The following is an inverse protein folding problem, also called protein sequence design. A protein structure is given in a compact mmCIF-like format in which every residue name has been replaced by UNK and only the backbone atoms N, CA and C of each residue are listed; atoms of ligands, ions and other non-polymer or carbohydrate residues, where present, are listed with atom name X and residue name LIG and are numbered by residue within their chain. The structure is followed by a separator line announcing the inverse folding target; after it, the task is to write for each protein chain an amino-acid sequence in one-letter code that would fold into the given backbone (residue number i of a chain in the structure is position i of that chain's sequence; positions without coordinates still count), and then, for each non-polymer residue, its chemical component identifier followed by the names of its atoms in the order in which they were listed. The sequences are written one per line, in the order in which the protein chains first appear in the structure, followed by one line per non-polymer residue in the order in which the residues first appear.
data_IF_368026041174
#
_entry.id   IF_368026041174
#
_cell.length_a   1.000
_cell.length_b   1.000
_cell.length_c   1.000
_cell.angle_alpha   90.00
_cell.angle_beta   90.00
_cell.angle_gamma   90.00
#
_symmetry.space_group_name_H-M   'P 1'
#
loop_
_entity.id
_entity.type
_entity.pdbx_description
1 polymer ?
#
# COMPACT_ATOMS: atom_id res chain seq x y z
N UNK A 1 -17.90 29.90 2.22
CA UNK A 1 -18.92 29.52 3.46
C UNK A 1 -19.87 30.31 3.66
N UNK A 2 -21.02 29.96 3.40
CA UNK A 2 -22.33 30.30 3.27
C UNK A 2 -22.78 31.08 4.76
N UNK A 3 -22.49 32.29 5.16
CA UNK A 3 -22.96 32.91 6.26
C UNK A 3 -22.28 31.90 7.51
N UNK A 4 -21.84 33.25 8.87
CA UNK A 4 -21.70 32.21 10.18
C UNK A 4 -22.62 31.78 10.94
N UNK A 5 -23.57 31.84 10.77
CA UNK A 5 -25.04 31.52 11.17
C UNK A 5 -25.22 29.97 11.30
N UNK A 6 -24.01 29.21 10.60
CA UNK A 6 -24.14 27.87 10.05
C UNK A 6 -22.99 27.14 10.97
N UNK A 7 -22.69 28.31 12.16
CA UNK A 7 -21.64 27.75 13.44
C UNK A 7 -22.28 27.34 14.65
N UNK A 8 -23.82 27.87 14.37
CA UNK A 8 -25.04 27.53 15.47
C UNK A 8 -25.74 26.23 15.64
N UNK A 9 -25.75 25.77 14.19
CA UNK A 9 -26.56 24.72 13.91
C UNK A 9 -25.88 23.19 14.67
N UNK A 10 -26.43 22.71 15.33
CA UNK A 10 -26.28 21.54 15.58
C UNK A 10 -26.73 20.18 15.18
N UNK A 11 -27.24 19.72 14.53
CA UNK A 11 -28.04 19.16 13.68
C UNK A 11 -27.23 18.71 11.85
N UNK A 12 -27.41 18.04 10.90
CA UNK A 12 -27.13 17.93 9.84
C UNK A 12 -28.86 18.33 9.26
N UNK A 13 -28.56 19.22 8.18
CA UNK A 13 -29.28 19.64 7.25
C UNK A 13 -30.87 18.71 6.99
N UNK A 14 -31.97 19.01 6.70
CA UNK A 14 -32.56 17.84 6.54
C UNK A 14 -32.80 17.98 4.79
N UNK A 15 -32.98 16.14 4.22
CA UNK A 15 -32.62 15.76 3.16
C UNK A 15 -32.93 16.86 2.07
N UNK A 16 -34.13 17.91 2.00
CA UNK A 16 -34.32 18.30 0.84
C UNK A 16 -33.55 19.12 0.81
N UNK A 17 -32.84 19.62 1.86
CA UNK A 17 -31.66 21.24 1.07
C UNK A 17 -30.96 20.67 0.73
N UNK A 18 -30.72 19.11 0.23
CA UNK A 18 -29.42 18.66 -0.78
C UNK A 18 -29.86 18.76 -2.00
N UNK A 19 -29.40 19.31 -2.69
CA UNK A 19 -29.82 19.59 -4.21
C UNK A 19 -28.81 19.90 -4.57
N UNK A 20 -28.15 19.05 -5.72
CA UNK A 20 -27.18 19.08 -6.79
C UNK A 20 -27.47 19.92 -8.43
N UNK A 21 -26.98 21.51 -8.06
CA UNK A 21 -26.98 22.19 -9.14
C UNK A 21 -26.06 21.83 -10.31
N UNK A 22 -25.35 20.81 -10.61
CA UNK A 22 -24.64 20.42 -11.59
C UNK A 22 -25.69 19.08 -12.11
N UNK A 23 -26.23 18.39 -11.47
CA UNK A 23 -27.25 16.93 -11.69
C UNK A 23 -28.18 17.08 -12.24
N UNK A 24 -28.83 18.62 -11.32
CA UNK A 24 -30.07 18.90 -11.27
C UNK A 24 -31.47 17.86 -10.94
N UNK A 25 -30.53 17.54 -9.31
CA UNK A 25 -31.13 16.07 -8.61
C UNK A 25 -30.82 16.10 -7.29
N UNK A 26 -31.95 15.65 -6.58
CA UNK A 26 -31.75 15.71 -5.37
C UNK A 26 -31.32 14.25 -4.66
N UNK A 27 -30.68 14.82 -3.56
CA UNK A 27 -29.75 13.80 -2.96
C UNK A 27 -29.89 12.60 -3.23
N UNK A 28 -29.76 11.25 -3.05
CA UNK A 28 -30.47 9.61 -3.09
C UNK A 28 -30.95 9.50 -1.64
N UNK A 29 -31.55 8.60 -1.43
CA UNK A 29 -32.05 8.34 -0.17
C UNK A 29 -30.90 7.90 0.88
N UNK A 30 -30.05 6.58 -0.20
CA UNK A 30 -28.61 5.54 0.24
C UNK A 30 -27.48 6.88 0.37
N UNK A 31 -27.24 7.90 -0.43
CA UNK A 31 -26.51 8.49 -0.50
C UNK A 31 -26.37 9.23 0.90
N UNK A 32 -28.00 9.86 1.40
CA UNK A 32 -28.10 11.27 2.05
C UNK A 32 -27.87 10.00 3.70
N UNK A 33 -28.32 8.68 3.94
CA UNK A 33 -27.80 8.02 5.46
C UNK A 33 -26.23 7.32 5.02
N UNK A 34 -25.34 7.35 4.23
CA UNK A 34 -23.79 7.56 3.99
C UNK A 34 -23.83 8.81 4.43
N UNK A 35 -24.10 9.80 4.15
CA UNK A 35 -23.55 10.92 4.43
C UNK A 35 -23.95 11.29 6.14
N UNK A 36 -25.50 10.60 6.78
CA UNK A 36 -25.29 11.00 7.97
C UNK A 36 -23.97 9.90 9.25
N UNK A 37 -24.24 8.53 8.35
CA UNK A 37 -23.15 7.80 8.87
C UNK A 37 -21.94 8.18 8.88
N UNK A 38 -21.25 8.68 7.73
CA UNK A 38 -20.04 9.38 7.44
C UNK A 38 -19.82 10.49 8.97
N UNK A 39 -20.65 11.82 8.81
CA UNK A 39 -20.58 12.94 9.39
C UNK A 39 -20.77 12.04 10.89
N UNK A 40 -21.57 11.39 11.65
CA UNK A 40 -21.48 10.90 12.87
C UNK A 40 -20.40 10.34 13.17
N UNK A 41 -20.08 9.40 12.76
CA UNK A 41 -18.56 8.67 13.20
C UNK A 41 -17.26 9.50 13.33
N UNK A 42 -17.16 10.82 12.45
CA UNK A 42 -16.46 11.80 12.42
C UNK A 42 -16.49 12.76 13.36
N UNK A 43 -17.51 13.04 14.16
CA UNK A 43 -17.88 13.51 15.00
C UNK A 43 -17.48 13.46 16.45
N UNK A 44 -18.01 11.45 16.30
CA UNK A 44 -17.66 11.25 17.91
C UNK A 44 -15.69 10.78 17.73
N UNK A 45 -15.43 10.39 16.50
CA UNK A 45 -13.95 10.63 16.50
C UNK A 45 -13.23 12.05 17.22
N UNK A 46 -13.47 12.83 16.10
CA UNK A 46 -13.13 14.18 17.23
C UNK A 46 -13.44 14.98 17.92
N UNK A 47 -14.58 14.44 18.58
CA UNK A 47 -15.17 14.50 20.33
C UNK A 47 -14.31 14.05 20.97
N UNK A 48 -14.05 12.81 20.81
CA UNK A 48 -13.10 11.73 21.88
C UNK A 48 -11.40 12.25 21.22
N UNK A 49 -11.13 12.83 20.00
CA UNK A 49 -9.80 13.29 20.21
C UNK A 49 -9.67 14.81 20.76
N UNK A 50 -10.85 15.59 21.36
CA UNK A 50 -10.91 16.58 21.74
C UNK A 50 -10.34 16.61 22.97
N UNK A 51 -11.15 15.42 23.56
CA UNK A 51 -11.37 15.29 24.96
C UNK A 51 -10.09 14.75 25.63
N UNK A 52 -9.13 13.67 24.98
CA UNK A 52 -7.91 13.56 25.16
C UNK A 52 -6.94 14.67 25.20
N UNK A 53 -7.18 15.19 23.72
CA UNK A 53 -5.82 16.35 23.61
C UNK A 53 -6.15 17.28 25.14
N UNK A 54 -7.32 17.66 25.48
CA UNK A 54 -7.23 18.49 26.70
C UNK A 54 -7.02 18.15 27.88
N UNK A 55 -7.10 16.60 27.82
CA UNK A 55 -6.57 15.78 28.95
C UNK A 55 -5.03 15.74 29.21
N UNK A 56 -4.62 15.30 27.96
CA UNK A 56 -3.37 15.01 28.01
C UNK A 56 -2.21 16.01 27.91
N UNK A 57 -2.33 17.02 26.90
CA UNK A 57 -1.63 18.13 26.70
C UNK A 57 -2.28 19.71 26.92
N UNK A 58 -3.46 19.91 27.48
CA UNK A 58 -4.06 20.89 27.66
C UNK A 58 -4.04 21.91 26.82
N UNK A 59 -4.69 21.59 25.23
CA UNK A 59 -4.30 21.57 24.08
C UNK A 59 -5.78 21.35 23.43
N UNK A 60 -6.67 22.49 22.72
CA UNK A 60 -7.72 22.23 22.14
C UNK A 60 -7.37 21.91 20.42
N UNK A 61 -7.60 20.69 19.71
CA UNK A 61 -7.24 20.48 18.35
C UNK A 61 -8.02 21.51 17.64
N UNK A 62 -9.06 21.63 17.86
CA UNK A 62 -9.78 23.22 16.71
C UNK A 62 -8.76 24.02 16.20
N UNK A 63 -7.78 24.21 17.28
CA UNK A 63 -7.15 25.88 17.42
C UNK A 63 -6.30 25.70 16.24
N UNK A 64 -6.05 24.37 15.63
CA UNK A 64 -4.93 23.87 14.95
C UNK A 64 -5.12 23.37 13.35
N UNK A 65 -4.96 24.25 12.36
CA UNK A 65 -4.87 23.17 11.24
C UNK A 65 -4.74 21.84 10.73
N UNK A 66 -3.80 21.49 11.45
CA UNK A 66 -2.80 19.90 10.90
C UNK A 66 -2.81 19.60 12.68
N UNK A 67 -2.50 17.70 12.34
CA UNK A 67 -2.28 17.51 13.74
C UNK A 67 -1.06 17.51 13.87
N UNK A 68 0.12 17.09 13.07
CA UNK A 68 1.29 17.66 13.41
C UNK A 68 1.26 19.27 13.92
N UNK A 69 0.68 19.66 14.01
CA UNK A 69 0.99 21.46 14.48
C UNK A 69 0.54 21.36 15.76
N UNK A 70 -0.52 20.32 16.08
CA UNK A 70 -0.75 19.96 17.59
C UNK A 70 0.12 19.53 18.14
N UNK A 71 0.62 18.15 17.74
CA UNK A 71 1.87 17.85 18.34
C UNK A 71 3.03 18.67 18.43
N UNK A 72 3.04 19.65 17.61
CA UNK A 72 4.43 20.29 17.92
C UNK A 72 4.29 21.22 18.70
N UNK A 73 3.21 21.86 19.09
CA UNK A 73 2.92 22.83 20.17
C UNK A 73 2.66 21.98 21.48
N UNK A 74 1.94 20.93 21.62
CA UNK A 74 2.20 19.67 22.96
C UNK A 74 3.44 19.21 23.16
N UNK A 75 4.46 18.99 22.33
CA UNK A 75 6.05 19.08 22.44
C UNK A 75 6.62 20.34 23.13
N UNK A 76 6.65 21.37 22.52
CA UNK A 76 6.80 23.15 23.12
C UNK A 76 6.34 23.11 24.04
N UNK A 77 4.79 22.68 24.68
CA UNK A 77 4.51 23.45 25.86
C UNK A 77 5.01 21.92 27.22
N UNK A 78 5.42 20.78 26.46
CA UNK A 78 5.67 19.57 27.71
C UNK A 78 7.49 20.36 28.33
N UNK A 79 8.12 20.71 27.00
CA UNK A 79 10.02 20.62 27.13
C UNK A 79 9.84 22.02 27.91
N UNK A 80 9.11 23.48 27.82
CA UNK A 80 9.12 24.94 27.93
C UNK A 80 10.16 25.38 27.33
N UNK A 81 10.51 24.74 26.09
CA UNK A 81 11.87 25.20 24.80
C UNK A 81 10.85 26.31 24.16
N UNK A 82 12.04 27.32 24.29
CA UNK A 82 11.77 28.56 23.28
C UNK A 82 13.01 27.99 22.54
N UNK A 83 11.56 28.44 20.90
CA UNK A 83 12.56 27.71 20.00
C UNK A 83 13.69 29.29 19.36
N UNK A 84 14.70 29.35 19.05
CA UNK A 84 15.06 30.34 18.75
C UNK A 84 15.15 30.08 16.49
N UNK A 85 15.00 31.69 16.06
CA UNK A 85 14.83 31.74 14.55
C UNK A 85 16.17 31.24 14.11
N UNK A 86 15.91 30.30 13.29
CA UNK A 86 17.77 30.00 12.28
C UNK A 86 17.47 31.27 11.16
N UNK A 87 18.37 32.25 11.37
CA UNK A 87 18.79 33.23 10.81
C UNK A 87 19.93 33.24 9.42
N UNK A 88 20.53 32.20 9.92
CA UNK A 88 21.75 31.96 8.88
C UNK A 88 21.42 30.92 7.89
N UNK A 89 21.81 30.96 6.89
CA UNK A 89 21.99 30.25 5.87
C UNK A 89 22.46 29.23 5.39
N UNK A 90 23.41 28.86 6.35
CA UNK A 90 24.55 28.06 6.27
C UNK A 90 23.69 26.80 7.31
N UNK A 91 23.30 27.30 8.21
CA UNK A 91 22.57 26.58 9.47
C UNK A 91 21.62 25.57 8.74
N UNK A 92 20.19 26.31 8.42
CA UNK A 92 19.63 26.00 7.42
C UNK A 92 19.45 24.92 6.60
N UNK A 93 20.79 25.21 5.65
CA UNK A 93 21.20 24.38 4.33
C UNK A 93 21.36 23.07 5.35
N UNK A 94 22.66 22.83 6.64
CA UNK A 94 23.24 22.31 6.90
C UNK A 94 22.01 20.59 7.82
N UNK A 95 21.04 21.50 8.53
CA UNK A 95 19.92 20.87 8.56
C UNK A 95 19.47 19.74 7.72
N UNK A 96 18.66 20.90 6.46
CA UNK A 96 18.01 19.99 5.33
C UNK A 96 18.74 19.18 4.66
N UNK A 97 20.55 19.16 4.86
CA UNK A 97 21.09 18.37 4.07
C UNK A 97 21.06 16.88 5.17
N UNK A 98 20.77 17.19 6.50
CA UNK A 98 21.29 16.06 7.24
C UNK A 98 19.82 15.45 7.17
N UNK A 99 18.65 16.36 6.47
CA UNK A 99 17.27 15.17 6.94
C UNK A 99 17.32 13.84 5.97
N UNK A 100 16.97 13.15 6.15
CA UNK A 100 16.46 11.56 6.01
C UNK A 100 15.43 11.11 6.45
N UNK A 101 14.87 10.42 5.33
CA UNK A 101 13.44 9.04 6.11
C UNK A 101 13.95 8.34 6.28
N UNK A 102 12.84 7.19 6.30
CA UNK A 102 13.18 5.89 6.81
C UNK A 102 14.05 5.01 5.93
N UNK A 103 14.51 4.18 6.46
CA UNK A 103 15.36 2.88 5.31
C UNK A 103 14.10 1.97 4.95
N UNK A 104 13.72 2.37 4.02
CA UNK A 104 13.05 0.87 3.72
C UNK A 104 14.08 0.19 2.35
N UNK A 105 14.03 -1.22 2.85
CA UNK A 105 14.24 -1.67 2.32
C UNK A 105 13.43 -3.19 1.69
N UNK A 106 13.59 -3.12 0.52
CA UNK A 106 12.90 -4.41 -0.01
C UNK A 106 13.76 -5.32 -0.40
N UNK A 107 14.48 -6.59 0.47
CA UNK A 107 14.80 -7.66 0.31
C UNK A 107 13.76 -8.43 -0.22
N UNK A 108 14.66 -8.95 -1.55
CA UNK A 108 13.95 -10.52 -2.35
C UNK A 108 14.25 -11.80 -1.02
N UNK A 109 13.29 -12.73 -0.93
CA UNK A 109 13.82 -13.51 -0.03
C UNK A 109 14.08 -14.46 -1.06
N UNK A 110 15.42 -15.27 0.03
CA UNK A 110 16.09 -16.43 -0.78
C UNK A 110 15.24 -17.77 -0.86
N UNK A 111 14.45 -17.92 -2.40
CA UNK A 111 13.70 -18.94 -2.55
C UNK A 111 15.08 -20.05 -3.38
N UNK A 112 15.13 -20.90 -2.90
CA UNK A 112 15.57 -22.04 -3.16
C UNK A 112 14.86 -23.71 -3.89
N UNK A 113 14.43 -24.06 -4.69
CA UNK A 113 14.43 -25.32 -5.10
C UNK A 113 14.56 -26.15 -4.31
N UNK A 114 14.05 -27.16 -3.76
CA UNK A 114 14.39 -28.27 -2.24
C UNK A 114 13.33 -29.26 -3.33
N UNK A 115 13.94 -30.16 -4.51
CA UNK A 115 13.47 -31.28 -4.77
C UNK A 115 13.72 -32.01 -4.65
N UNK A 116 13.02 -32.78 -3.87
CA UNK A 116 13.68 -34.55 -3.28
C UNK A 116 14.39 -35.30 -4.01
N UNK A 117 12.98 -35.20 -5.69
CA UNK A 117 13.42 -36.20 -6.80
C UNK A 117 14.67 -35.87 -7.62
N UNK A 118 15.45 -35.19 -7.27
CA UNK A 118 16.21 -34.75 -8.22
C UNK A 118 17.86 -34.31 -7.39
N UNK A 119 18.69 -35.17 -7.67
CA UNK A 119 19.72 -35.15 -7.48
C UNK A 119 20.17 -34.55 -8.00
N UNK A 120 21.36 -33.04 -7.57
CA UNK A 120 22.04 -32.19 -7.72
C UNK A 120 23.19 -32.55 -8.99
N UNK A 121 23.36 -33.91 -9.11
CA UNK A 121 23.77 -34.83 -10.46
C UNK A 121 23.25 -34.90 -11.22
N UNK A 122 21.94 -35.03 -11.10
CA UNK A 122 20.96 -35.56 -12.54
C UNK A 122 20.69 -34.42 -13.34
N UNK A 123 21.07 -33.65 -13.16
CA UNK A 123 20.46 -31.79 -13.75
C UNK A 123 21.53 -31.72 -14.55
N UNK A 124 20.97 -31.82 -15.72
CA UNK A 124 22.02 -31.09 -17.50
C UNK A 124 22.45 -30.25 -16.91
N UNK A 125 23.60 -29.86 -17.54
CA UNK A 125 24.30 -28.42 -17.22
C UNK A 125 23.39 -27.32 -18.36
N UNK A 126 23.25 -26.11 -17.86
CA UNK A 126 22.38 -24.92 -18.64
C UNK A 126 20.63 -25.44 -18.27
N UNK A 127 20.25 -25.94 -17.56
CA UNK A 127 19.24 -25.97 -16.87
C UNK A 127 19.06 -25.53 -15.85
N UNK A 128 19.77 -25.18 -14.62
CA UNK A 128 20.04 -24.01 -14.06
C UNK A 128 19.73 -22.41 -14.58
N UNK A 129 20.11 -22.51 -15.59
CA UNK A 129 20.40 -20.86 -16.27
C UNK A 129 19.26 -20.81 -16.58
N UNK A 130 18.37 -21.74 -17.54
CA UNK A 130 16.79 -21.53 -18.03
C UNK A 130 16.16 -22.06 -17.01
N UNK A 131 16.20 -22.45 -15.66
CA UNK A 131 15.02 -22.29 -15.08
C UNK A 131 15.16 -20.78 -14.12
N UNK A 132 16.40 -19.76 -13.87
CA UNK A 132 16.41 -18.57 -13.57
C UNK A 132 15.97 -17.67 -14.55
N UNK A 133 16.30 -17.65 -15.86
CA UNK A 133 15.75 -17.23 -17.13
C UNK A 133 14.28 -17.10 -16.99
N UNK A 134 13.64 -18.50 -16.87
CA UNK A 134 12.27 -18.94 -16.79
C UNK A 134 11.24 -18.22 -15.70
N UNK A 135 11.96 -18.12 -13.86
CA UNK A 135 11.49 -17.37 -13.57
C UNK A 135 11.34 -16.18 -13.27
N UNK A 136 12.56 -15.40 -13.91
CA UNK A 136 12.69 -14.42 -14.57
C UNK A 136 11.46 -13.24 -15.14
N UNK A 137 11.12 -14.45 -16.32
CA UNK A 137 10.11 -13.96 -17.18
C UNK A 137 8.67 -14.40 -17.11
N UNK A 138 8.26 -15.49 -16.68
CA UNK A 138 7.42 -15.55 -15.65
C UNK A 138 7.72 -14.21 -14.65
N UNK A 139 7.32 -13.83 -13.05
CA UNK A 139 6.91 -12.87 -12.77
C UNK A 139 6.74 -11.77 -13.80
N UNK A 140 7.57 -11.32 -14.75
CA UNK A 140 7.88 -10.26 -15.35
C UNK A 140 6.42 -10.29 -16.21
N UNK A 141 5.70 -10.81 -17.16
CA UNK A 141 4.74 -10.88 -17.77
C UNK A 141 3.78 -11.58 -17.42
N UNK A 142 2.83 -10.98 -17.20
CA UNK A 142 1.31 -11.29 -16.58
C UNK A 142 0.47 -12.54 -17.32
N UNK A 143 0.66 -12.11 -18.48
CA UNK A 143 -0.55 -12.04 -19.08
C UNK A 143 -0.66 -12.54 -20.21
N UNK A 144 -1.72 -13.44 -20.60
CA UNK A 144 -2.21 -14.09 -21.96
C UNK A 144 -2.47 -13.09 -23.25
N UNK A 145 -2.14 -13.51 -24.21
CA UNK A 145 -2.49 -12.98 -25.48
C UNK A 145 -3.51 -12.11 -25.52
N UNK A 146 -4.38 -12.31 -24.99
CA UNK A 146 -5.68 -11.46 -24.28
C UNK A 146 -5.40 -10.32 -22.99
N UNK A 147 -4.25 -10.51 -22.52
CA UNK A 147 -4.57 -9.78 -21.84
C UNK A 147 -4.81 -9.80 -20.66
N UNK A 148 -5.52 -11.23 -20.27
CA UNK A 148 -5.45 -11.92 -18.82
C UNK A 148 -4.49 -12.08 -17.73
N UNK A 149 -4.42 -12.25 -16.56
CA UNK A 149 -3.19 -12.66 -15.94
C UNK A 149 -3.22 -13.90 -15.60
N UNK A 150 -2.76 -15.08 -15.92
CA UNK A 150 -2.29 -15.90 -16.30
C UNK A 150 -2.28 -16.69 -14.70
N UNK A 151 -2.46 -17.73 -13.94
CA UNK A 151 -1.85 -18.95 -13.36
C UNK A 151 -0.66 -19.11 -13.61
N UNK A 152 0.33 -19.84 -12.28
CA UNK A 152 1.78 -19.93 -12.65
C UNK A 152 1.84 -20.93 -13.66
N UNK A 153 0.75 -22.15 -13.17
CA UNK A 153 1.11 -23.80 -14.39
C UNK A 153 0.31 -23.27 -15.68
N UNK A 154 -0.45 -22.20 -15.92
CA UNK A 154 -0.56 -21.89 -17.69
C UNK A 154 0.73 -21.17 -17.76
N UNK A 155 0.91 -20.18 -16.79
CA UNK A 155 2.02 -19.29 -18.07
C UNK A 155 3.23 -20.20 -18.21
N UNK A 156 3.80 -20.74 -17.24
CA UNK A 156 4.62 -22.10 -17.25
C UNK A 156 4.44 -22.82 -18.44
N UNK A 157 2.87 -23.91 -19.04
CA UNK A 157 2.95 -24.54 -20.03
C UNK A 157 3.10 -23.01 -21.49
N UNK A 158 2.47 -22.26 -21.08
CA UNK A 158 2.89 -21.22 -22.29
C UNK A 158 4.15 -20.60 -23.02
N UNK A 159 4.88 -20.93 -21.78
CA UNK A 159 6.31 -20.75 -22.16
C UNK A 159 7.23 -21.76 -22.60
N UNK A 160 6.72 -23.18 -22.35
CA UNK A 160 7.53 -24.06 -22.67
C UNK A 160 6.87 -24.64 -24.32
N UNK A 161 5.53 -24.63 -24.71
CA UNK A 161 5.22 -24.84 -26.15
C UNK A 161 6.25 -23.68 -26.83
N UNK A 162 6.73 -22.56 -26.64
CA UNK A 162 7.34 -21.49 -27.65
C UNK A 162 8.46 -21.79 -27.29
N UNK A 163 9.33 -22.69 -26.19
CA UNK A 163 10.27 -23.26 -26.08
C UNK A 163 10.65 -24.34 -26.91
N UNK A 164 9.80 -25.28 -27.62
CA UNK A 164 9.76 -26.20 -27.87
C UNK A 164 10.49 -26.63 -29.41
N UNK A 165 10.81 -24.94 -30.07
CA UNK A 165 11.17 -25.15 -30.88
C UNK A 165 12.48 -24.51 -31.44
N UNK A 166 13.41 -24.35 -30.36
CA UNK A 166 14.56 -23.81 -31.16
C UNK A 166 15.84 -24.54 -30.20
N UNK A 167 15.60 -25.02 -29.01
CA UNK A 167 17.31 -25.58 -28.32
C UNK A 167 16.78 -26.70 -27.42
N UNK A 168 17.85 -27.79 -26.89
CA UNK A 168 17.50 -28.58 -26.45
C UNK A 168 16.96 -29.61 -25.54
N UNK A 169 15.85 -30.88 -26.74
CA UNK A 169 15.06 -31.68 -26.26
C UNK A 169 14.88 -32.07 -24.81
N UNK A 170 16.77 -32.90 -24.49
CA UNK A 170 16.70 -32.84 -23.16
C UNK A 170 16.71 -32.08 -22.07
N UNK A 171 17.12 -31.23 -22.09
CA UNK A 171 16.22 -29.81 -21.02
C UNK A 171 15.02 -29.78 -21.36
N UNK A 172 14.26 -29.85 -21.91
CA UNK A 172 13.04 -29.89 -22.05
C UNK A 172 12.15 -30.96 -21.83
N UNK A 173 12.33 -31.90 -22.29
CA UNK A 173 11.79 -33.37 -21.79
C UNK A 173 12.26 -33.66 -20.12
N UNK A 174 13.19 -33.13 -19.38
CA UNK A 174 13.90 -33.24 -18.06
C UNK A 174 12.81 -32.47 -17.69
N UNK A 175 12.66 -31.16 -17.99
CA UNK A 175 11.73 -29.80 -16.97
C UNK A 175 10.01 -30.74 -17.22
N UNK A 176 9.67 -30.78 -18.45
CA UNK A 176 8.44 -31.64 -18.34
C UNK A 176 7.92 -32.53 -17.85
N UNK A 177 9.08 -33.60 -17.48
CA UNK A 177 8.92 -35.13 -16.91
C UNK A 177 8.98 -34.75 -15.14
N UNK A 178 9.53 -33.82 -14.78
CA UNK A 178 10.11 -33.32 -13.25
C UNK A 178 9.32 -31.74 -12.48
N UNK A 179 8.03 -31.09 -13.22
CA UNK A 179 7.96 -30.09 -12.84
C UNK A 179 6.00 -30.26 -12.53
N UNK A 180 5.75 -31.56 -13.04
CA UNK A 180 3.89 -31.86 -12.49
C UNK A 180 4.20 -32.37 -11.06
N UNK A 181 5.05 -32.23 -10.10
CA UNK A 181 5.04 -33.71 -9.29
C UNK A 181 5.07 -32.21 -7.89
N UNK A 182 4.60 -31.60 -7.80
CA UNK A 182 4.60 -30.58 -6.76
C UNK A 182 3.68 -30.99 -5.47
N UNK A 183 4.39 -32.01 -4.82
CA UNK A 183 3.55 -32.26 -3.73
C UNK A 183 3.60 -31.65 -2.06
N UNK A 184 2.56 -30.26 -2.36
CA UNK A 184 2.10 -29.79 -1.30
C UNK A 184 1.75 -30.28 -0.14
N UNK A 185 2.76 -31.35 0.14
CA UNK A 185 2.23 -32.21 1.72
C UNK A 185 3.47 -32.57 2.25
N UNK A 186 3.31 -31.62 3.40
CA UNK A 186 4.24 -31.48 4.62
C UNK A 186 5.70 -30.71 4.71
N UNK A 187 5.83 -29.79 5.31
CA UNK A 187 6.32 -29.74 6.57
C UNK A 187 6.25 -28.92 7.26
N UNK A 188 5.56 -28.81 8.43
CA UNK A 188 5.93 -28.17 9.91
C UNK A 188 7.43 -27.74 10.26
#
# INVERSE_FOLDING_TARGET
MDGHDKFDERCLPPKEKFYSGLTGEDISDKNYERLVTDTLILSDVIENFRKQSRKMYGLDPPWYFTSPGLSWDACLKMTRIVLQLITNKKMNKFIEEGIRGGVSTAVMRYGVADNKYVGISDIPEGVIELMKELDLRIRNDPTDIDGKVLDFENRLCKFLSNYSQEEDDKIMTYVSKNLTRWDLTSKT
#
